data_IF_934168181862
#
_entry.id   IF_934168181862
#
_cell.length_a   1.000
_cell.length_b   1.000
_cell.length_c   1.000
_cell.angle_alpha   90.00
_cell.angle_beta   90.00
_cell.angle_gamma   90.00
#
_symmetry.space_group_name_H-M   'P 1'
#
loop_
_entity.id
_entity.type
_entity.pdbx_description
1 polymer ?
#
# COMPACT_ATOMS: atom_id res chain seq x y z
N UNK A 1 -8.17 19.40 24.21
CA UNK A 1 -7.60 18.21 23.63
C UNK A 1 -8.06 18.09 22.30
N UNK A 2 -9.13 18.28 22.05
CA UNK A 2 -9.34 18.13 20.27
C UNK A 2 -9.30 19.43 19.87
N UNK A 3 -8.93 20.88 20.15
CA UNK A 3 -8.03 21.53 19.61
C UNK A 3 -6.49 21.09 19.46
N UNK A 4 -5.83 20.83 20.65
CA UNK A 4 -4.21 19.91 19.81
C UNK A 4 -4.37 19.33 18.74
N UNK A 5 -5.21 18.05 19.12
CA UNK A 5 -4.91 17.39 18.00
C UNK A 5 -5.95 17.58 16.89
N UNK A 6 -6.61 18.14 16.57
CA UNK A 6 -7.30 19.18 15.79
C UNK A 6 -5.88 20.31 15.09
N UNK A 7 -5.34 20.69 15.27
CA UNK A 7 -4.00 21.27 14.84
C UNK A 7 -2.86 20.86 14.60
N UNK A 8 -2.85 19.10 15.19
CA UNK A 8 -1.54 18.27 14.85
C UNK A 8 -1.89 17.66 13.89
N UNK A 9 -3.08 17.21 13.27
CA UNK A 9 -3.41 16.55 12.34
C UNK A 9 -3.62 17.87 10.65
N UNK A 10 -4.01 18.89 11.15
CA UNK A 10 -3.78 19.89 9.96
C UNK A 10 -2.12 20.40 9.71
N UNK A 11 -1.30 20.82 10.88
CA UNK A 11 -0.07 20.43 10.43
C UNK A 11 0.76 18.89 9.75
N UNK A 12 0.00 18.06 10.10
CA UNK A 12 0.24 16.93 9.29
C UNK A 12 -0.16 16.95 8.04
N UNK A 13 -1.41 17.46 7.48
CA UNK A 13 -2.06 17.12 6.72
C UNK A 13 -0.97 18.25 5.58
N UNK A 14 -1.08 19.68 5.62
CA UNK A 14 -0.02 20.47 5.22
C UNK A 14 1.83 20.21 4.90
N UNK A 15 2.44 19.46 6.04
CA UNK A 15 3.48 18.58 5.57
C UNK A 15 3.31 17.72 4.60
N UNK A 16 2.29 16.75 4.73
CA UNK A 16 2.23 16.04 3.25
C UNK A 16 1.78 16.20 1.52
N UNK A 17 0.99 17.10 1.99
CA UNK A 17 0.94 18.31 0.97
C UNK A 17 2.19 18.99 0.50
N UNK A 18 3.33 19.50 1.38
CA UNK A 18 4.61 19.71 0.73
C UNK A 18 5.17 18.74 0.12
N UNK A 19 5.32 17.37 1.05
CA UNK A 19 6.02 16.10 0.07
C UNK A 19 5.86 16.04 -0.86
N UNK A 20 4.10 15.89 -0.65
CA UNK A 20 3.68 15.74 -2.39
C UNK A 20 4.30 16.81 -3.43
N UNK A 21 3.82 18.28 -3.56
CA UNK A 21 4.71 18.64 -4.09
C UNK A 21 6.46 18.74 -4.48
N UNK A 22 6.87 18.30 -3.58
CA UNK A 22 8.20 18.22 -3.75
C UNK A 22 8.81 16.40 -4.64
N UNK A 23 7.92 16.19 -4.74
CA UNK A 23 8.08 14.69 -5.29
C UNK A 23 7.69 14.65 -6.40
N UNK A 24 6.43 15.42 -6.85
CA UNK A 24 6.14 16.03 -8.42
C UNK A 24 6.81 16.70 -9.43
N UNK A 25 8.08 17.78 -8.30
CA UNK A 25 8.82 18.42 -9.00
C UNK A 25 9.95 17.10 -9.79
N UNK A 26 9.72 16.27 -9.45
CA UNK A 26 11.11 15.00 -9.54
C UNK A 26 10.89 15.07 -11.37
N UNK A 27 12.19 14.71 -11.49
CA UNK A 27 12.37 14.87 -13.32
C UNK A 27 12.17 13.16 -13.89
N UNK A 28 11.69 12.21 -12.66
CA UNK A 28 11.83 10.78 -12.86
C UNK A 28 10.72 9.96 -12.23
N UNK A 29 10.15 9.17 -12.55
CA UNK A 29 9.48 7.89 -11.87
C UNK A 29 10.16 7.31 -10.64
N UNK A 30 11.48 7.24 -10.99
CA UNK A 30 12.42 6.64 -9.85
C UNK A 30 13.09 7.57 -8.95
N UNK A 31 12.21 8.16 -7.69
CA UNK A 31 12.74 9.12 -6.87
C UNK A 31 13.93 9.04 -6.48
N UNK A 32 14.81 9.72 -6.44
CA UNK A 32 16.35 10.03 -6.10
C UNK A 32 16.40 10.34 -4.69
N UNK A 33 17.82 9.64 -3.57
CA UNK A 33 17.88 9.35 -2.20
C UNK A 33 17.97 11.06 -2.08
N UNK A 34 18.57 11.84 -2.71
CA UNK A 34 18.58 13.47 -2.56
C UNK A 34 16.88 14.22 -2.46
N UNK A 35 16.34 13.62 -2.92
CA UNK A 35 14.89 13.72 -3.43
C UNK A 35 14.18 13.33 -2.34
N UNK A 36 14.16 12.42 -1.67
CA UNK A 36 13.76 11.74 -0.47
C UNK A 36 14.24 12.58 0.46
N UNK A 37 15.47 12.77 0.80
CA UNK A 37 15.77 13.78 1.84
C UNK A 37 15.31 15.27 2.09
N UNK A 38 15.53 15.55 1.00
CA UNK A 38 14.81 16.84 0.25
C UNK A 38 12.96 17.16 1.19
N UNK A 39 12.67 15.82 0.71
CA UNK A 39 11.02 16.05 1.00
C UNK A 39 10.52 15.00 2.40
N UNK A 40 11.68 15.08 3.18
CA UNK A 40 11.98 14.53 4.29
C UNK A 40 10.91 13.39 4.35
N UNK A 41 11.53 11.72 3.33
CA UNK A 41 11.18 10.77 3.54
C UNK A 41 12.16 9.53 3.96
N UNK A 42 12.10 9.20 4.58
CA UNK A 42 13.04 8.10 5.26
C UNK A 42 12.28 6.08 4.28
N UNK A 43 13.46 6.04 3.76
CA UNK A 43 13.42 4.65 3.20
C UNK A 43 14.11 3.71 3.98
N UNK A 44 13.16 2.62 4.15
CA UNK A 44 13.35 2.01 5.02
C UNK A 44 13.52 0.57 4.54
N UNK A 45 13.72 -0.51 4.76
CA UNK A 45 13.48 -2.54 4.93
C UNK A 45 12.42 -2.63 5.15
N UNK A 46 11.60 -3.83 4.53
CA UNK A 46 10.49 -4.12 5.19
C UNK A 46 10.70 -5.80 4.87
N UNK A 47 10.61 -6.42 5.95
CA UNK A 47 10.23 -8.09 5.75
C UNK A 47 8.66 -8.64 6.19
N UNK A 48 7.89 -9.59 5.09
CA UNK A 48 6.83 -9.87 5.63
C UNK A 48 6.91 -10.82 6.53
N UNK A 49 7.78 -12.03 6.51
CA UNK A 49 8.34 -12.88 7.47
C UNK A 49 8.46 -12.48 9.16
N UNK A 50 7.52 -13.13 9.65
CA UNK A 50 7.02 -12.79 11.10
C UNK A 50 8.14 -12.22 11.72
N UNK A 51 9.26 -13.76 12.02
CA UNK A 51 10.31 -13.40 12.71
C UNK A 51 11.79 -12.58 12.22
N UNK A 52 11.64 -11.75 11.99
CA UNK A 52 12.30 -10.42 11.39
C UNK A 52 12.12 -9.43 12.10
N UNK A 53 13.35 -8.70 12.44
CA UNK A 53 13.40 -6.93 13.01
C UNK A 53 12.44 -6.12 12.31
N UNK A 54 12.34 -6.34 10.68
CA UNK A 54 11.73 -5.50 9.57
C UNK A 54 10.37 -5.89 9.39
N UNK A 55 9.81 -6.52 10.53
CA UNK A 55 8.39 -6.71 10.20
C UNK A 55 7.34 -5.44 10.25
N UNK A 56 6.20 -5.35 9.87
CA UNK A 56 5.54 -4.77 9.44
C UNK A 56 4.51 -4.36 10.98
N UNK A 57 4.53 -2.99 11.16
CA UNK A 57 4.05 -2.15 12.67
C UNK A 57 2.55 -2.21 13.04
N UNK A 58 2.28 -1.74 11.37
CA UNK A 58 0.83 -1.42 11.22
C UNK A 58 -0.47 -2.57 10.74
N UNK A 59 -0.22 -3.60 10.05
CA UNK A 59 -0.55 -4.50 9.39
C UNK A 59 -0.33 -5.88 9.82
N UNK A 60 -0.85 -6.46 10.51
CA UNK A 60 -0.67 -8.15 10.50
C UNK A 60 -1.63 -9.09 9.72
N UNK A 61 -0.50 -10.00 8.93
CA UNK A 61 -1.54 -11.20 8.01
C UNK A 61 -2.22 -11.71 8.55
N UNK A 62 -3.17 -12.17 7.70
CA UNK A 62 -4.29 -12.90 7.69
C UNK A 62 -4.01 -14.30 8.56
N UNK A 63 -4.65 -14.70 9.52
CA UNK A 63 -3.94 -16.00 9.88
C UNK A 63 -4.45 -16.93 10.17
N UNK A 64 -5.39 -17.40 9.22
CA UNK A 64 -6.25 -18.46 8.62
C UNK A 64 -5.45 -18.98 7.26
N UNK A 65 -5.63 -20.52 6.83
CA UNK A 65 -5.20 -20.90 5.95
C UNK A 65 -6.14 -20.16 4.57
N UNK A 66 -4.98 -19.96 3.68
CA UNK A 66 -5.95 -19.44 2.17
C UNK A 66 -5.43 -20.42 1.26
N UNK A 67 -6.74 -20.32 0.00
CA UNK A 67 -6.15 -20.78 -1.09
C UNK A 67 -4.71 -20.45 -1.55
N UNK A 68 -4.10 -21.79 -2.07
CA UNK A 68 -3.34 -21.31 -3.09
C UNK A 68 -4.32 -20.49 -4.63
N UNK A 69 -3.13 -19.42 -5.21
CA UNK A 69 -3.71 -19.03 -6.44
C UNK A 69 -4.22 -20.75 -7.67
N UNK A 70 -4.61 -20.32 -8.36
CA UNK A 70 -5.17 -20.94 -9.39
C UNK A 70 -4.24 -21.17 -10.53
N UNK A 71 -4.19 -22.44 -11.26
CA UNK A 71 -3.36 -22.66 -12.41
C UNK A 71 -3.93 -21.96 -13.47
N UNK A 72 -5.96 -21.02 -13.08
CA UNK A 72 -6.21 -20.56 -14.33
C UNK A 72 -5.79 -19.42 -14.22
N UNK A 73 -4.96 -18.88 -12.91
CA UNK A 73 -4.62 -17.61 -12.99
C UNK A 73 -3.18 -17.55 -13.61
N UNK A 74 -2.74 -18.89 -13.89
CA UNK A 74 -1.14 -18.73 -14.24
C UNK A 74 -1.45 -18.77 -16.23
N UNK A 75 -2.19 -19.19 -16.24
CA UNK A 75 -2.31 -19.35 -17.59
C UNK A 75 -2.28 -17.98 -18.70
N UNK A 76 -2.46 -17.16 -17.98
CA UNK A 76 -2.83 -15.98 -18.77
C UNK A 76 -1.11 -15.16 -18.51
N UNK A 77 -0.97 -14.71 -17.10
CA UNK A 77 0.36 -14.05 -16.91
C UNK A 77 1.31 -15.03 -17.25
N UNK A 78 1.98 -15.97 -17.11
CA UNK A 78 2.95 -16.91 -17.23
C UNK A 78 3.07 -17.68 -18.91
N UNK A 79 2.05 -17.47 -19.24
CA UNK A 79 2.25 -18.14 -21.02
C UNK A 79 3.35 -17.59 -21.24
N UNK A 80 3.40 -16.36 -21.51
CA UNK A 80 4.45 -15.37 -22.42
C UNK A 80 5.48 -14.72 -21.54
N UNK A 81 6.94 -14.94 -21.98
CA UNK A 81 7.59 -14.07 -21.41
C UNK A 81 7.35 -12.89 -21.33
N UNK A 82 7.78 -11.77 -20.32
CA UNK A 82 7.46 -10.61 -20.13
C UNK A 82 7.55 -9.76 -21.31
N UNK A 83 6.95 -8.64 -21.76
CA UNK A 83 7.21 -8.22 -22.55
C UNK A 83 8.15 -6.20 -22.83
N UNK A 84 9.32 -6.44 -22.76
CA UNK A 84 9.90 -5.19 -22.28
C UNK A 84 9.72 -4.24 -23.17
N UNK A 85 9.06 -4.15 -24.30
CA UNK A 85 8.17 -2.88 -25.26
C UNK A 85 6.67 -2.84 -24.42
N UNK A 86 5.93 -3.87 -23.75
CA UNK A 86 4.73 -2.85 -23.35
C UNK A 86 4.45 -3.44 -21.59
N UNK A 87 5.46 -3.27 -21.00
CA UNK A 87 5.24 -2.78 -19.35
C UNK A 87 3.97 -3.18 -18.66
N UNK A 88 3.52 -2.32 -19.09
CA UNK A 88 2.21 -1.54 -18.47
C UNK A 88 1.65 -2.56 -18.64
N UNK A 89 0.85 -3.55 -19.80
CA UNK A 89 0.10 -4.54 -19.86
C UNK A 89 1.10 -6.39 -18.96
N UNK A 90 1.94 -6.22 -18.86
CA UNK A 90 2.56 -6.83 -18.02
C UNK A 90 2.24 -6.80 -16.64
N UNK A 91 1.94 -5.40 -16.30
CA UNK A 91 1.63 -5.02 -15.01
C UNK A 91 0.19 -5.11 -14.99
N UNK A 92 -0.60 -5.06 -15.82
CA UNK A 92 -2.24 -4.63 -15.80
C UNK A 92 -2.47 -6.96 -16.22
N UNK A 93 -1.81 -7.40 -16.18
CA UNK A 93 -1.52 -8.68 -15.98
C UNK A 93 -1.67 -9.26 -14.70
N UNK A 94 -0.55 -8.78 -13.94
CA UNK A 94 -0.36 -8.74 -12.86
C UNK A 94 -1.44 -8.25 -11.94
N UNK A 95 -2.10 -7.02 -11.75
CA UNK A 95 -3.50 -6.10 -11.07
C UNK A 95 -3.85 -7.37 -11.67
N UNK A 96 -4.37 -7.74 -12.29
CA UNK A 96 -5.84 -8.59 -12.87
C UNK A 96 -5.69 -10.09 -12.26
N UNK A 97 -3.99 -10.79 -11.89
CA UNK A 97 -3.95 -11.92 -11.39
C UNK A 97 -4.48 -11.55 -9.65
N UNK A 98 -3.63 -10.62 -9.04
CA UNK A 98 -3.62 -10.45 -7.86
C UNK A 98 -5.45 -10.11 -7.52
N UNK A 99 -6.13 -9.07 -8.14
CA UNK A 99 -7.44 -8.92 -8.09
C UNK A 99 -7.77 -9.97 -7.94
N UNK A 100 -8.19 -11.32 -8.66
CA UNK A 100 -9.11 -12.36 -8.79
C UNK A 100 -8.28 -13.10 -7.65
N UNK A 101 -7.03 -13.42 -7.31
CA UNK A 101 -6.92 -14.41 -6.40
C UNK A 101 -7.00 -13.56 -5.04
N UNK A 102 -6.97 -12.22 -4.37
CA UNK A 102 -7.91 -11.31 -3.36
C UNK A 102 -8.89 -11.94 -3.07
N UNK A 103 -10.15 -11.52 -4.38
CA UNK A 103 -11.03 -11.89 -4.60
C UNK A 103 -11.56 -13.34 -4.08
N UNK A 104 -11.44 -14.18 -4.74
CA UNK A 104 -11.12 -15.74 -4.25
C UNK A 104 -10.93 -16.37 -3.13
N UNK A 105 -9.92 -15.60 -2.38
CA UNK A 105 -9.19 -15.53 -0.91
C UNK A 105 -10.26 -15.25 -0.13
N UNK A 106 -10.62 -14.16 -0.38
CA UNK A 106 -11.47 -13.29 0.56
C UNK A 106 -12.98 -14.15 0.70
N UNK A 107 -13.47 -14.65 -0.65
CA UNK A 107 -14.78 -15.65 -0.21
C UNK A 107 -14.71 -16.35 0.31
N UNK A 108 -13.41 -17.73 0.18
CA UNK A 108 -12.88 -18.85 0.60
C UNK A 108 -12.64 -19.03 1.99
N UNK A 109 -12.31 -17.38 2.88
CA UNK A 109 -11.60 -17.49 4.27
C UNK A 109 -13.16 -17.01 4.76
N UNK A 110 -14.24 -16.63 4.06
CA UNK A 110 -15.15 -16.08 4.37
C UNK A 110 -16.62 -17.66 4.99
N UNK A 111 -16.10 -18.06 3.79
CA UNK A 111 -17.30 -18.99 3.96
C UNK A 111 -16.83 -20.37 4.70
N UNK A 112 -15.50 -20.95 5.13
CA UNK A 112 -14.38 -21.74 5.77
C UNK A 112 -14.37 -21.44 7.19
N UNK A 113 -13.90 -20.07 7.25
CA UNK A 113 -13.84 -19.20 8.98
C UNK A 113 -14.86 -18.30 8.85
N UNK A 114 -16.06 -18.72 9.53
CA UNK A 114 -17.35 -17.81 9.33
C UNK A 114 -17.47 -16.66 10.70
N UNK A 115 -16.22 -17.23 11.88
CA UNK A 115 -16.32 -16.68 12.80
C UNK A 115 -14.71 -15.91 13.21
N UNK A 116 -14.00 -15.88 11.73
CA UNK A 116 -13.09 -15.02 11.57
C UNK A 116 -12.66 -14.64 10.47
N UNK A 117 -13.62 -13.90 9.73
CA UNK A 117 -13.53 -13.47 8.22
C UNK A 117 -12.66 -12.56 8.05
N UNK A 118 -11.45 -12.12 6.90
CA UNK A 118 -11.27 -11.64 6.63
C UNK A 118 -11.52 -9.95 6.88
N UNK A 119 -10.63 -9.28 7.80
CA UNK A 119 -11.14 -7.99 8.35
C UNK A 119 -10.83 -6.94 7.39
N UNK A 120 -10.32 -7.06 5.94
CA UNK A 120 -10.00 -6.15 5.32
C UNK A 120 -10.07 -7.19 3.56
N UNK A 121 -9.89 -6.21 2.25
CA UNK A 121 -9.80 -6.78 1.55
C UNK A 121 -11.07 -6.89 0.02
N UNK A 122 -12.09 -5.88 1.09
CA UNK A 122 -12.64 -5.77 -0.21
C UNK A 122 -13.10 -4.51 -0.86
N UNK A 123 -12.82 -4.47 -2.01
CA UNK A 123 -13.09 -3.50 -3.04
C UNK A 123 -13.93 -2.66 -2.70
N UNK A 124 -13.20 -1.05 -3.09
CA UNK A 124 -13.93 -0.30 -3.20
C UNK A 124 -13.50 0.48 -4.18
N UNK A 125 -14.58 1.66 -4.77
CA UNK A 125 -14.52 2.42 -5.87
C UNK A 125 -13.64 3.43 -4.80
N UNK A 126 -12.51 3.91 -5.66
CA UNK A 126 -11.50 5.13 -5.86
C UNK A 126 -12.44 6.19 -5.53
N UNK A 127 -13.26 6.78 -6.43
CA UNK A 127 -13.91 7.51 -6.47
C UNK A 127 -15.10 8.20 -5.34
N UNK A 128 -15.20 7.03 -4.76
CA UNK A 128 -16.23 7.21 -3.66
C UNK A 128 -15.57 8.53 -1.98
N UNK A 129 -14.04 8.36 -2.49
CA UNK A 129 -13.20 9.10 -1.65
C UNK A 129 -12.78 10.30 -2.33
N UNK A 130 -12.32 11.13 -1.44
CA UNK A 130 -11.58 12.78 -1.55
C UNK A 130 -9.93 12.61 -1.85
N UNK A 131 -10.10 11.47 -2.07
CA UNK A 131 -8.32 11.47 -2.69
C UNK A 131 -7.81 12.60 -3.46
N UNK A 132 -6.65 12.83 -3.93
CA UNK A 132 -5.72 13.66 -4.99
C UNK A 132 -6.25 12.80 -6.49
N UNK A 133 -5.18 13.22 -7.08
CA UNK A 133 -4.82 12.59 -8.13
C UNK A 133 -4.29 11.23 -8.11
N UNK A 134 -5.08 10.06 -8.40
CA UNK A 134 -4.25 8.74 -8.04
C UNK A 134 -3.65 8.41 -9.38
N UNK A 135 -3.10 9.25 -10.35
CA UNK A 135 -2.44 8.77 -11.81
C UNK A 135 -1.80 9.70 -12.00
N UNK A 136 -0.49 8.91 -13.31
CA UNK A 136 0.13 10.29 -14.11
C UNK A 136 -0.33 9.64 -15.33
N UNK A 137 -0.32 9.77 -16.20
CA UNK A 137 -0.01 9.93 -18.00
C UNK A 137 0.50 10.69 -18.87
N UNK A 138 1.29 11.53 -18.47
CA UNK A 138 2.28 12.69 -19.23
C UNK A 138 3.83 12.47 -18.45
N UNK A 139 4.63 12.04 -19.86
CA UNK A 139 6.04 11.78 -19.17
C UNK A 139 6.12 10.57 -19.18
N UNK A 140 5.55 10.03 -17.52
CA UNK A 140 4.86 8.39 -17.28
C UNK A 140 4.12 7.79 -16.77
N UNK A 141 3.68 6.09 -16.91
CA UNK A 141 2.90 5.79 -16.46
C UNK A 141 2.20 5.64 -15.21
N UNK A 142 1.21 6.05 -14.48
CA UNK A 142 1.37 4.90 -12.86
C UNK A 142 -0.19 5.19 -12.57
N UNK A 143 -1.02 4.43 -11.85
CA UNK A 143 -2.12 4.41 -10.96
C UNK A 143 -2.50 3.81 -10.16
N UNK A 144 -3.21 4.24 -9.18
CA UNK A 144 -3.81 3.39 -8.44
C UNK A 144 -5.11 2.83 -9.07
N UNK A 145 -5.27 0.86 -8.60
CA UNK A 145 -6.26 0.10 -9.31
C UNK A 145 -7.01 0.04 -8.51
N UNK A 146 -6.80 -0.29 -7.30
CA UNK A 146 -8.01 -1.37 -6.08
C UNK A 146 -7.50 -0.45 -4.96
N UNK A 147 -8.00 0.07 -4.03
CA UNK A 147 -8.50 0.32 -2.61
C UNK A 147 -9.94 -0.50 -1.69
N UNK A 148 -8.90 -0.95 -0.75
CA UNK A 148 -9.73 -1.40 0.71
C UNK A 148 -9.51 -0.69 1.79
N UNK A 149 -10.57 -0.74 2.63
CA UNK A 149 -10.47 0.16 4.26
C UNK A 149 -11.06 -1.62 4.74
N UNK A 150 -11.26 -0.99 6.26
CA UNK A 150 -11.92 -1.86 7.21
C UNK A 150 -12.99 -1.16 7.55
N UNK A 151 -13.95 -1.98 7.10
CA UNK A 151 -15.59 -1.38 7.32
C UNK A 151 -16.09 -1.92 8.73
N UNK A 152 -15.88 -2.36 9.64
CA UNK A 152 -15.64 -2.43 10.87
C UNK A 152 -14.54 -1.70 11.66
N UNK A 153 -14.99 -0.90 12.33
CA UNK A 153 -14.31 -0.21 13.42
C UNK A 153 -13.89 1.45 12.96
N UNK A 154 -13.36 2.59 13.98
CA UNK A 154 -12.31 3.12 13.97
C UNK A 154 -10.79 3.08 13.61
N UNK A 155 -10.74 2.49 12.28
CA UNK A 155 -9.58 2.33 11.64
C UNK A 155 -8.89 3.56 10.87
N UNK A 156 -7.58 4.46 11.37
CA UNK A 156 -7.10 5.01 9.94
C UNK A 156 -6.34 4.48 8.97
N UNK A 157 -6.03 3.13 9.46
CA UNK A 157 -5.39 1.99 8.18
C UNK A 157 -6.30 2.16 6.62
N UNK A 158 -5.50 1.68 5.55
CA UNK A 158 -5.77 1.92 4.41
C UNK A 158 -5.02 1.22 3.42
N UNK A 159 -5.35 0.31 2.21
CA UNK A 159 -4.30 -0.17 1.47
C UNK A 159 -5.01 0.33 -0.34
N UNK A 160 -3.87 -0.06 -0.71
CA UNK A 160 -4.00 0.06 -2.29
C UNK A 160 -3.07 -0.94 -3.39
N UNK A 161 -3.36 -1.06 -3.83
CA UNK A 161 -2.87 -1.40 -5.24
C UNK A 161 -2.20 -0.93 -6.16
N UNK A 162 -1.15 -0.46 -6.50
CA UNK A 162 -0.57 0.32 -7.82
C UNK A 162 -0.24 -0.29 -8.65
N UNK A 163 -0.42 0.00 -10.09
CA UNK A 163 0.52 -0.39 -11.20
C UNK A 163 1.35 0.89 -11.92
N UNK A 164 2.56 0.72 -12.63
CA UNK A 164 3.14 1.42 -13.05
C UNK A 164 4.64 0.55 -14.25
N UNK A 165 4.47 1.45 -15.10
CA UNK A 165 5.53 1.15 -15.84
C UNK A 165 7.08 1.35 -16.05
N UNK A 166 7.18 1.76 -14.48
CA UNK A 166 8.64 1.71 -14.20
C UNK A 166 9.32 0.09 -14.27
N UNK A 167 10.62 0.36 -14.29
CA UNK A 167 11.42 -0.71 -13.95
C UNK A 167 11.52 -0.83 -12.76
N UNK A 168 11.21 -2.18 -11.92
CA UNK A 168 12.00 -2.47 -10.39
C UNK A 168 13.41 -2.50 -10.40
N UNK A 169 14.19 -1.34 -9.94
CA UNK A 169 15.06 -1.59 -9.67
C UNK A 169 15.51 -1.40 -7.92
N UNK A 170 14.45 -0.91 -6.93
CA UNK A 170 14.60 -1.07 -5.30
C UNK A 170 14.57 0.57 -4.75
N UNK A 171 14.49 1.65 -6.09
CA UNK A 171 14.18 2.81 -5.53
C UNK A 171 12.23 3.22 -5.77
N UNK A 172 12.21 3.97 -4.59
CA UNK A 172 10.28 4.28 -4.74
C UNK A 172 10.39 5.26 -6.13
N UNK A 173 9.14 4.47 -6.19
CA UNK A 173 8.55 5.23 -7.64
C UNK A 173 7.68 6.45 -6.70
N UNK A 174 7.67 7.42 -7.50
CA UNK A 174 6.84 8.48 -7.41
C UNK A 174 4.93 8.23 -7.02
N UNK A 175 4.90 7.40 -8.05
CA UNK A 175 3.03 7.18 -7.61
C UNK A 175 2.59 6.51 -6.34
N UNK A 176 4.03 5.51 -5.86
CA UNK A 176 3.94 4.77 -4.89
C UNK A 176 4.05 6.03 -3.33
N UNK A 177 4.79 7.25 -3.59
CA UNK A 177 4.66 8.18 -2.78
C UNK A 177 3.31 9.33 -2.70
N UNK A 178 3.39 9.34 -3.93
CA UNK A 178 2.12 10.84 -4.14
C UNK A 178 0.90 9.55 -3.50
N UNK A 179 0.56 8.47 -3.87
CA UNK A 179 -1.16 7.66 -3.78
C UNK A 179 -0.77 7.20 -1.93
N UNK A 180 0.21 7.12 -1.21
CA UNK A 180 0.78 7.24 0.16
C UNK A 180 0.35 9.07 0.65
N UNK A 181 0.66 9.69 0.39
CA UNK A 181 0.26 10.99 0.51
C UNK A 181 -1.06 11.50 0.83
N UNK A 182 -1.38 11.47 -0.33
CA UNK A 182 -2.86 11.88 -1.10
C UNK A 182 -4.15 11.04 0.06
N UNK A 183 -3.91 9.66 0.09
CA UNK A 183 -4.71 8.90 0.61
C UNK A 183 -5.01 8.93 2.66
N UNK A 184 -3.22 9.39 2.83
CA UNK A 184 -3.26 9.78 4.34
C UNK A 184 -3.69 11.12 4.35
N UNK A 185 -3.82 11.87 3.54
CA UNK A 185 -4.01 13.14 3.72
C UNK A 185 -5.88 13.61 4.02
N UNK A 186 -6.02 12.66 2.97
CA UNK A 186 -7.96 12.48 3.28
C UNK A 186 -8.39 11.33 4.32
N UNK A 187 -7.43 10.82 4.92
CA UNK A 187 -7.73 10.03 6.20
C UNK A 187 -7.54 10.80 7.13
N UNK A 188 -6.60 11.86 7.23
CA UNK A 188 -6.60 12.80 8.29
C UNK A 188 -7.55 13.88 8.29
N UNK A 189 -8.27 14.04 6.88
CA UNK A 189 -9.44 15.73 7.02
C UNK A 189 -10.67 14.54 7.17
N UNK A 190 -10.66 12.99 7.46
CA UNK A 190 -12.26 12.17 7.78
C UNK A 190 -12.52 12.52 9.55
N UNK A 191 -13.81 12.99 8.98
CA UNK A 191 -14.32 13.66 10.49
C UNK A 191 -14.53 12.17 11.92
N UNK A 192 -15.00 10.92 10.90
CA UNK A 192 -15.36 9.47 12.01
C UNK A 192 -13.40 9.03 12.23
N UNK A 193 -12.88 9.96 11.71
CA UNK A 193 -11.05 9.35 12.10
C UNK A 193 -10.46 10.66 12.93
N UNK A 194 -10.95 11.18 13.65
CA UNK A 194 -10.64 12.50 14.22
C UNK A 194 -9.62 12.36 15.61
N UNK A 195 -10.03 10.92 16.08
CA UNK A 195 -9.10 10.15 17.26
C UNK A 195 -8.04 10.11 17.03
N UNK A 196 -7.20 9.64 15.49
CA UNK A 196 -6.21 9.75 15.21
C UNK A 196 -5.32 10.46 14.54
N UNK A 197 -4.16 10.55 14.99
CA UNK A 197 -3.19 11.20 14.34
C UNK A 197 -2.34 10.66 13.06
N UNK A 198 -2.11 9.42 13.11
CA UNK A 198 -1.51 8.26 11.81
C UNK A 198 -2.43 7.20 11.31
N UNK A 199 -2.22 7.72 9.84
CA UNK A 199 -3.23 6.72 9.18
C UNK A 199 -1.98 6.11 8.19
N UNK A 200 -2.09 4.78 8.73
CA UNK A 200 -0.78 4.01 8.34
C UNK A 200 -1.74 3.45 6.95
N UNK A 201 -0.49 3.31 5.87
CA UNK A 201 -0.84 2.84 4.51
C UNK A 201 -0.03 1.41 4.42
N UNK A 202 -1.05 0.84 3.81
CA UNK A 202 -0.36 -0.76 2.82
C UNK A 202 -0.22 -0.69 1.38
N UNK A 203 1.07 -0.80 0.77
CA UNK A 203 0.70 -0.33 -0.82
C UNK A 203 1.41 -1.53 -1.17
N UNK A 204 0.52 -2.12 -2.05
CA UNK A 204 0.91 -3.47 -3.05
C UNK A 204 1.23 -2.56 -4.21
N UNK A 205 2.41 -2.71 -4.58
CA UNK A 205 3.26 -1.57 -5.85
C UNK A 205 3.65 -2.74 -6.93
N UNK A 206 3.04 -2.69 -8.09
CA UNK A 206 3.27 -3.48 -9.30
C UNK A 206 4.05 -2.92 -10.29
N UNK A 207 5.30 -3.13 -10.51
CA UNK A 207 6.13 -2.33 -11.54
C UNK A 207 6.76 -3.66 -12.55
N UNK A 208 7.38 -3.11 -13.59
CA UNK A 208 7.76 -3.88 -14.39
C UNK A 208 9.15 -4.34 -14.18
N UNK A 209 9.60 -5.49 -15.15
CA UNK A 209 8.78 -6.31 -16.12
C UNK A 209 7.55 -7.33 -15.29
N UNK A 210 7.84 -7.80 -14.54
CA UNK A 210 6.59 -8.67 -13.63
C UNK A 210 7.34 -8.66 -12.45
N UNK A 211 7.34 -7.05 -11.40
CA UNK A 211 7.60 -7.13 -9.98
C UNK A 211 6.32 -6.60 -9.35
N UNK A 212 6.74 -7.75 -7.92
CA UNK A 212 6.00 -6.49 -7.17
C UNK A 212 6.80 -6.07 -5.70
N UNK A 213 6.08 -5.48 -4.90
CA UNK A 213 6.58 -5.23 -3.18
C UNK A 213 5.57 -4.94 -2.87
N UNK A 214 5.40 -5.08 -1.34
CA UNK A 214 4.69 -4.44 -0.48
C UNK A 214 5.17 -3.19 0.41
N UNK A 215 4.76 -1.86 0.48
CA UNK A 215 5.21 -0.88 1.35
C UNK A 215 4.48 -0.64 2.68
N UNK A 216 4.54 -0.55 3.54
CA UNK A 216 4.17 0.17 4.40
C UNK A 216 4.65 1.63 4.70
N UNK A 217 3.70 2.49 5.13
CA UNK A 217 3.96 3.48 5.13
C UNK A 217 2.90 4.47 6.79
N UNK A 218 4.33 5.12 7.33
CA UNK A 218 3.29 6.01 8.45
C UNK A 218 3.86 7.27 8.25
N UNK A 219 3.52 7.91 9.10
CA UNK A 219 3.77 9.57 9.11
C UNK A 219 3.91 9.96 10.61
N UNK A 220 4.79 10.03 10.86
CA UNK A 220 4.99 10.50 12.63
C UNK A 220 4.96 11.96 12.78
N UNK A 221 4.97 12.72 12.40
CA UNK A 221 4.31 14.09 12.10
C UNK A 221 5.69 15.05 11.42
N UNK A 222 6.83 14.56 11.54
CA UNK A 222 8.19 15.22 10.88
C UNK A 222 9.01 14.27 9.66
N UNK A 223 8.59 13.47 9.94
CA UNK A 223 9.28 12.01 8.72
C UNK A 223 7.67 11.37 8.22
N UNK A 224 7.82 11.33 6.77
CA UNK A 224 7.41 9.92 6.04
C UNK A 224 8.40 8.57 6.20
N UNK A 225 7.79 7.86 7.15
CA UNK A 225 8.61 6.52 7.09
C UNK A 225 7.52 5.56 6.00
N UNK A 226 8.91 4.88 5.02
CA UNK A 226 8.43 4.15 4.18
C UNK A 226 9.14 2.89 4.06
N UNK A 227 8.56 2.30 4.28
CA UNK A 227 9.58 0.77 4.55
C UNK A 227 8.77 -0.23 3.43
N UNK A 228 9.58 -1.10 2.52
CA UNK A 228 9.80 -1.49 1.66
C UNK A 228 10.64 -2.99 1.62
N UNK A 229 9.73 -3.79 1.32
CA UNK A 229 10.08 -5.15 0.87
C UNK A 229 10.68 -5.21 -0.28
N UNK A 230 11.72 -6.40 -0.49
CA UNK A 230 12.48 -6.96 -1.54
C UNK A 230 11.44 -6.85 -3.09
N UNK A 231 11.62 -6.80 -3.90
CA UNK A 231 11.01 -7.03 -5.25
C UNK A 231 11.04 -8.63 -5.31
N UNK A 232 9.98 -9.04 -5.20
CA UNK A 232 9.46 -10.27 -5.88
C UNK A 232 9.18 -10.31 -7.41
N UNK A 233 9.99 -11.75 -7.68
CA UNK A 233 9.59 -11.83 -9.43
C UNK A 233 8.77 -12.41 -9.57
N UNK A 234 7.49 -12.49 -10.60
CA UNK A 234 6.44 -12.82 -11.10
C UNK A 234 6.68 -13.40 -12.81
N UNK A 235 7.95 -13.24 -13.00
CA UNK A 235 8.64 -13.41 -14.58
C UNK A 235 8.06 -15.04 -14.52
N UNK A 236 7.86 -15.75 -13.66
CA UNK A 236 7.92 -17.39 -13.24
C UNK A 236 6.73 -17.38 -11.69
N UNK A 237 6.27 -18.18 -11.78
CA UNK A 237 5.22 -18.79 -11.00
C UNK A 237 6.13 -18.49 -9.78
N UNK A 238 5.48 -17.78 -8.76
CA UNK A 238 5.98 -17.12 -7.41
C UNK A 238 4.89 -17.12 -6.47
N UNK A 239 4.16 -18.70 -6.46
CA UNK A 239 2.83 -18.84 -5.44
C UNK A 239 2.99 -18.56 -4.02
N UNK A 240 4.74 -18.74 -3.11
CA UNK A 240 4.87 -18.66 -1.88
C UNK A 240 4.55 -16.96 -1.46
N UNK A 241 5.15 -15.75 -2.79
CA UNK A 241 5.09 -14.43 -2.57
C UNK A 241 3.76 -14.35 -3.04
N UNK A 242 2.90 -14.65 -3.71
CA UNK A 242 1.60 -14.05 -3.81
C UNK A 242 0.93 -14.38 -3.24
N UNK A 243 0.74 -15.92 -1.92
CA UNK A 243 0.34 -15.91 -0.87
C UNK A 243 0.31 -14.87 0.54
N UNK A 244 2.06 -14.85 0.57
CA UNK A 244 2.72 -13.72 1.34
C UNK A 244 1.39 -12.35 1.14
N UNK A 245 1.99 -12.02 0.41
CA UNK A 245 1.28 -10.50 -0.39
C UNK A 245 -0.23 -10.41 -0.12
N UNK A 246 -0.95 -11.71 -0.43
CA UNK A 246 -2.77 -11.91 -0.22
C UNK A 246 -2.81 -11.91 1.63
N UNK A 247 -2.30 -12.50 2.49
CA UNK A 247 -2.21 -13.04 3.98
C UNK A 247 -1.64 -11.17 4.64
N UNK A 248 -1.28 -10.78 3.31
CA UNK A 248 -1.34 -8.65 4.30
C UNK A 248 -2.23 -7.94 3.17
N UNK A 249 -2.82 -8.38 2.15
CA UNK A 249 -3.88 -7.69 1.77
C UNK A 249 -5.41 -7.68 2.26
N UNK A 250 -5.52 -9.45 3.44
CA UNK A 250 -6.85 -9.44 4.04
C UNK A 250 -6.49 -9.56 5.00
N UNK A 251 -5.24 -9.30 5.56
CA UNK A 251 -5.09 -9.11 6.66
C UNK A 251 -5.24 -7.66 7.50
N UNK A 252 -5.32 -7.72 9.13
CA UNK A 252 -6.19 -7.10 10.01
C UNK A 252 -5.08 -6.12 10.45
N UNK A 253 -5.56 -4.76 10.85
CA UNK A 253 -5.26 -3.10 11.30
C UNK A 253 -4.57 -3.40 12.87
N UNK A 254 -3.03 -3.22 12.80
CA UNK A 254 -2.51 -2.92 14.02
C UNK A 254 -1.68 -1.79 14.28
N UNK A 255 -1.14 -1.32 15.48
CA UNK A 255 -0.49 -0.54 15.78
C UNK A 255 -1.53 0.51 16.27
N UNK A 256 -0.53 1.38 16.95
CA UNK A 256 -1.17 2.70 17.97
C UNK A 256 -1.49 3.77 17.27
N UNK A 257 -2.32 4.50 16.96
CA UNK A 257 -2.81 5.40 15.81
C UNK A 257 -3.07 6.61 16.40
N UNK A 258 -3.47 6.86 17.87
CA UNK A 258 -3.95 7.82 18.62
C UNK A 258 -2.68 8.48 19.46
N UNK A 259 -2.78 9.58 20.22
CA UNK A 259 -2.11 9.91 21.17
C UNK A 259 -2.65 9.51 22.09
N UNK A 260 -1.81 8.69 22.66
CA UNK A 260 -2.00 8.60 24.29
C UNK A 260 -1.40 9.72 24.90
N UNK A 261 -2.75 9.85 26.16
CA UNK A 261 -2.48 10.84 27.31
C UNK A 261 -1.58 10.02 27.83
N UNK A 262 0.20 10.53 27.69
CA UNK A 262 0.81 10.15 28.70
C UNK A 262 0.47 10.16 30.33
N UNK A 263 -0.12 8.91 30.61
CA UNK A 263 -0.77 9.11 32.17
C UNK A 263 0.75 9.02 32.64
N UNK A 264 0.96 9.93 33.43
CA UNK A 264 2.32 10.44 34.49
C UNK A 264 1.44 8.88 35.50
N UNK A 265 3.06 8.45 35.73
CA UNK A 265 3.62 7.81 37.17
C UNK A 265 3.49 8.68 38.15
#
# INVERSE_FOLDING_TARGET
MDEVLARERADRDHKLARIEELIRQTPSQHVEPSDLKAASIRHLPLSLDEDSEHHPHFFNPYPEELPLPEKEDEKGLLEFPPDPKHILWDTRDMEIFFTNHFSNSWEYASDEYPDNPPPSGIYREIGDYKFGQLLESVGFNWYAVTVTEYPEGDYPHFKATLESEAIGDGRLLRGEIMTITDIMAARLRTRSLRSHIIAPMLVISLMGPRHARVLEADFDGEMLNIRASKLYDFSRKNTESAQLITRYWLGGACGQTTIETMKSK
#
